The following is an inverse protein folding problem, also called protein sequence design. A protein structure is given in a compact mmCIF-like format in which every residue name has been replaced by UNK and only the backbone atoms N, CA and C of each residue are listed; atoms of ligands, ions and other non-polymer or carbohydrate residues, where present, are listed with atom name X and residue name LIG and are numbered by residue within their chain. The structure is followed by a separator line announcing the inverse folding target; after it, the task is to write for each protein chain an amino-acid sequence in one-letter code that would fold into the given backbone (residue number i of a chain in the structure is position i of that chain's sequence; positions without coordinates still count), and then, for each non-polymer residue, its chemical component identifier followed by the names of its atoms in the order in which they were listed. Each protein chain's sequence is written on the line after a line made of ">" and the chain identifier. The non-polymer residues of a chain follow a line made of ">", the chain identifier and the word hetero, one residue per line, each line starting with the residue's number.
data_IF_779473874371
#
_entry.id   IF_779473874371
#
_cell.length_a   1.000
_cell.length_b   1.000
_cell.length_c   1.000
_cell.angle_alpha   90.00
_cell.angle_beta   90.00
_cell.angle_gamma   90.00
#
_symmetry.space_group_name_H-M   'P 1'
#
loop_
_entity.id
_entity.type
_entity.pdbx_description
1 polymer ?
#
# COMPACT_ATOMS: atom_id res chain seq x y z
N UNK A 1 -42.43 -61.80 -39.94
CA UNK A 1 -42.83 -60.55 -39.26
C UNK A 1 -41.99 -60.74 -38.22
N UNK A 2 -41.50 -59.07 -37.57
CA UNK A 2 -40.04 -59.76 -37.34
C UNK A 2 -39.74 -59.84 -35.65
N UNK A 3 -38.51 -60.04 -35.08
CA UNK A 3 -37.58 -59.30 -34.75
C UNK A 3 -37.84 -58.28 -33.50
N UNK A 4 -36.77 -58.51 -32.05
CA UNK A 4 -35.16 -58.59 -32.39
C UNK A 4 -35.27 -58.67 -31.10
N UNK A 5 -34.14 -59.91 -30.75
CA UNK A 5 -33.28 -60.25 -29.13
C UNK A 5 -32.97 -58.51 -28.96
N UNK A 6 -31.72 -58.00 -27.83
CA UNK A 6 -30.96 -58.11 -27.34
C UNK A 6 -30.69 -57.50 -26.13
N UNK A 7 -29.27 -58.69 -25.21
CA UNK A 7 -28.41 -58.75 -24.38
C UNK A 7 -28.86 -57.72 -22.79
N UNK A 8 -28.37 -58.23 -21.89
CA UNK A 8 -27.82 -58.50 -20.83
C UNK A 8 -26.03 -57.90 -20.96
N UNK A 9 -25.48 -57.46 -20.15
CA UNK A 9 -25.74 -57.44 -18.18
C UNK A 9 -24.67 -56.20 -17.64
N UNK A 10 -24.70 -55.89 -16.23
CA UNK A 10 -23.79 -55.57 -15.24
C UNK A 10 -22.16 -54.89 -15.79
N UNK A 11 -21.97 -54.09 -15.31
CA UNK A 11 -20.80 -53.89 -14.26
C UNK A 11 -20.21 -52.58 -14.53
N UNK A 12 -19.47 -52.55 -12.98
CA UNK A 12 -18.64 -51.24 -12.63
C UNK A 12 -18.13 -49.62 -12.64
N UNK A 13 -18.39 -48.98 -11.43
CA UNK A 13 -17.40 -47.92 -11.24
C UNK A 13 -16.67 -47.58 -12.33
N UNK A 14 -16.02 -46.25 -12.74
CA UNK A 14 -15.68 -45.17 -11.59
C UNK A 14 -15.24 -43.54 -11.91
N UNK A 15 -14.77 -43.39 -10.54
CA UNK A 15 -13.92 -42.15 -10.30
C UNK A 15 -14.54 -40.51 -10.70
N UNK A 16 -14.70 -39.25 -10.00
CA UNK A 16 -13.73 -38.24 -9.59
C UNK A 16 -14.48 -37.37 -10.44
N UNK A 17 -15.31 -35.74 -10.00
CA UNK A 17 -14.95 -34.93 -10.28
C UNK A 17 -15.78 -34.18 -9.30
N UNK A 18 -14.43 -33.85 -7.75
CA UNK A 18 -14.97 -32.76 -7.50
C UNK A 18 -14.27 -31.13 -7.52
N UNK A 19 -14.88 -30.49 -7.88
CA UNK A 19 -14.18 -28.88 -7.55
C UNK A 19 -14.74 -28.01 -8.53
N UNK A 20 -15.96 -28.00 -9.29
CA UNK A 20 -16.21 -27.23 -10.14
C UNK A 20 -17.60 -26.47 -9.57
N UNK A 21 -17.76 -25.88 -8.30
CA UNK A 21 -18.85 -25.45 -8.40
C UNK A 21 -18.83 -24.35 -7.06
N UNK A 22 -17.42 -23.77 -6.84
CA UNK A 22 -17.13 -22.85 -5.89
C UNK A 22 -16.11 -21.24 -6.84
N UNK A 23 -16.33 -21.31 -7.68
CA UNK A 23 -15.81 -19.84 -8.29
C UNK A 23 -16.68 -19.14 -8.96
N UNK A 24 -18.29 -19.45 -9.27
CA UNK A 24 -19.40 -18.16 -9.04
C UNK A 24 -19.55 -17.11 -7.75
N UNK A 25 -18.91 -16.93 -7.12
CA UNK A 25 -19.39 -15.99 -6.00
C UNK A 25 -17.99 -15.07 -5.68
N UNK A 26 -17.50 -14.07 -6.06
CA UNK A 26 -17.23 -12.98 -5.51
C UNK A 26 -17.97 -11.77 -6.23
N UNK A 27 -19.17 -11.61 -5.65
CA UNK A 27 -20.12 -10.44 -5.84
C UNK A 27 -19.22 -9.43 -4.59
N UNK A 28 -19.11 -7.71 -5.45
CA UNK A 28 -18.72 -6.76 -5.11
C UNK A 28 -19.45 -6.70 -3.57
N UNK A 29 -17.99 -6.01 -2.66
CA UNK A 29 -18.04 -5.81 -1.40
C UNK A 29 -17.21 -4.65 -1.17
N UNK A 30 -17.18 -3.55 -1.59
CA UNK A 30 -16.60 -2.38 -1.35
C UNK A 30 -16.50 -2.12 -0.02
N UNK A 31 -15.05 -2.33 0.55
CA UNK A 31 -14.85 -1.11 1.82
C UNK A 31 -13.44 -1.82 2.24
N UNK A 32 -12.27 -1.11 1.67
CA UNK A 32 -10.65 -1.36 1.65
C UNK A 32 -9.77 -0.95 0.21
N UNK A 33 -9.31 0.51 0.58
CA UNK A 33 -8.57 0.97 -0.61
C UNK A 33 -7.43 0.61 -0.67
N UNK A 34 -7.13 -0.58 -0.46
CA UNK A 34 -5.65 -1.33 -0.83
C UNK A 34 -5.75 -2.64 -1.25
N UNK A 35 -6.70 -2.96 -2.11
CA UNK A 35 -7.43 -4.35 -2.76
C UNK A 35 -6.26 -4.45 -4.30
N UNK A 36 -5.44 -5.06 -4.31
CA UNK A 36 -4.50 -5.71 -5.82
C UNK A 36 -5.40 -6.06 -6.32
N UNK A 37 -5.68 -5.29 -7.63
CA UNK A 37 -6.40 -6.50 -8.62
C UNK A 37 -5.84 -6.82 -9.37
N UNK A 38 -6.18 -7.81 -10.14
CA UNK A 38 -5.44 -8.99 -10.82
C UNK A 38 -6.62 -9.54 -12.39
N UNK A 39 -6.16 -9.25 -13.72
CA UNK A 39 -6.67 -9.46 -15.20
C UNK A 39 -5.75 -9.77 -15.46
N UNK A 40 -6.08 -11.13 -16.01
CA UNK A 40 -5.72 -11.95 -17.05
C UNK A 40 -5.58 -12.03 -18.59
N UNK A 41 -5.07 -11.50 -19.42
CA UNK A 41 -5.89 -10.88 -20.90
C UNK A 41 -5.60 -12.40 -21.59
N UNK A 42 -6.83 -12.79 -21.97
CA UNK A 42 -6.83 -13.84 -22.75
C UNK A 42 -7.95 -14.11 -23.54
N UNK A 43 -7.99 -12.27 -23.91
CA UNK A 43 -8.87 -11.91 -25.65
C UNK A 43 -10.27 -12.01 -24.86
N UNK A 44 -10.19 -11.55 -23.39
CA UNK A 44 -11.51 -11.27 -22.90
C UNK A 44 -11.37 -9.70 -22.86
N UNK A 45 -12.93 -9.13 -22.71
CA UNK A 45 -12.75 -7.50 -22.98
C UNK A 45 -12.05 -7.18 -21.86
N UNK A 46 -11.92 -5.69 -21.63
CA UNK A 46 -11.43 -4.68 -20.81
C UNK A 46 -12.15 -4.86 -19.28
N UNK A 47 -11.43 -5.06 -17.77
CA UNK A 47 -12.45 -5.33 -16.98
C UNK A 47 -12.92 -3.78 -16.98
N UNK A 48 -14.51 -3.50 -16.18
CA UNK A 48 -15.27 -2.45 -15.77
C UNK A 48 -14.14 -1.54 -14.83
N UNK A 49 -13.31 -2.09 -14.09
CA UNK A 49 -12.16 -1.25 -13.22
C UNK A 49 -11.29 -0.39 -14.08
N UNK A 50 -11.04 -1.35 -14.95
CA UNK A 50 -9.73 -0.32 -15.79
C UNK A 50 -10.73 0.92 -17.06
N UNK A 51 -9.82 1.72 -16.37
CA UNK A 51 -10.52 3.12 -17.29
C UNK A 51 -10.26 2.88 -19.14
N UNK A 52 -11.23 3.36 -19.54
CA UNK A 52 -11.26 3.09 -21.25
C UNK A 52 -10.52 3.88 -21.84
N UNK A 53 -9.95 5.31 -21.10
CA UNK A 53 -8.73 6.32 -21.61
C UNK A 53 -7.38 5.65 -21.25
N UNK A 54 -7.30 4.89 -20.60
CA UNK A 54 -5.72 3.98 -19.98
C UNK A 54 -5.49 2.74 -20.90
N UNK A 55 -6.34 2.13 -21.71
CA UNK A 55 -5.86 1.06 -23.08
C UNK A 55 -6.43 1.34 -24.07
N UNK A 56 -5.26 1.37 -25.57
CA UNK A 56 -5.65 1.33 -26.70
C UNK A 56 -6.64 0.58 -26.99
N UNK A 57 -6.94 0.91 -28.27
CA UNK A 57 -7.90 -0.45 -29.74
C UNK A 57 -6.96 -1.56 -29.25
N UNK A 58 -7.97 -2.89 -29.12
CA UNK A 58 -6.83 -4.35 -29.15
C UNK A 58 -6.47 -4.22 -31.14
N UNK A 59 -5.15 -4.27 -31.20
CA UNK A 59 -5.05 -4.51 -32.59
C UNK A 59 -5.08 -5.75 -33.20
N UNK A 60 -5.10 -6.21 -34.57
CA UNK A 60 -5.67 -7.51 -35.11
C UNK A 60 -4.56 -8.45 -34.49
N UNK A 61 -3.27 -8.78 -34.09
CA UNK A 61 -2.15 -9.42 -33.14
C UNK A 61 -3.01 -9.94 -32.26
N UNK A 62 -4.21 -9.18 -31.43
CA UNK A 62 -4.66 -9.59 -30.61
C UNK A 62 -4.05 -8.69 -28.94
N UNK A 63 -2.75 -7.56 -29.13
CA UNK A 63 -1.98 -6.99 -28.50
C UNK A 63 -2.91 -5.81 -28.64
N UNK A 64 -2.87 -5.05 -27.22
CA UNK A 64 -2.87 -3.47 -27.11
C UNK A 64 -1.98 -2.77 -25.80
N UNK A 65 -1.69 -1.40 -26.11
CA UNK A 65 -0.76 -0.64 -25.45
C UNK A 65 -1.75 -0.26 -24.44
N UNK A 66 -1.24 -0.33 -22.64
CA UNK A 66 -1.79 0.11 -21.98
C UNK A 66 -0.83 1.32 -21.05
N UNK A 67 -1.63 2.78 -20.37
CA UNK A 67 -0.43 3.61 -19.40
C UNK A 67 -0.68 2.89 -18.90
N UNK A 68 1.05 3.00 -18.16
CA UNK A 68 1.24 2.78 -16.71
C UNK A 68 1.77 4.05 -16.27
N UNK A 69 2.51 4.00 -14.90
CA UNK A 69 3.23 5.24 -14.34
C UNK A 69 4.44 5.25 -15.13
N UNK A 70 5.04 4.50 -15.53
CA UNK A 70 6.65 3.97 -16.37
C UNK A 70 6.58 4.52 -17.70
N UNK A 71 5.09 4.82 -18.18
CA UNK A 71 4.77 4.77 -19.36
C UNK A 71 3.93 3.86 -19.98
N UNK A 72 3.78 3.95 -21.59
CA UNK A 72 3.28 2.84 -22.66
C UNK A 72 3.44 1.21 -22.41
N UNK A 73 2.80 0.26 -21.61
CA UNK A 73 3.92 -1.18 -21.72
C UNK A 73 2.68 -2.16 -22.91
N UNK A 74 3.02 -2.76 -23.45
CA UNK A 74 2.44 -3.81 -24.22
C UNK A 74 2.02 -4.84 -23.84
N UNK A 75 0.60 -4.97 -23.66
CA UNK A 75 0.28 -6.12 -23.21
C UNK A 75 -0.36 -7.36 -24.29
N UNK A 76 -0.06 -8.53 -24.09
CA UNK A 76 0.09 -9.48 -25.26
C UNK A 76 -1.24 -10.93 -24.32
N UNK A 77 -2.05 -11.23 -25.16
CA UNK A 77 -2.43 -12.85 -24.87
C UNK A 77 -1.92 -13.62 -23.74
N UNK A 78 -2.15 -13.39 -22.52
CA UNK A 78 -1.50 -14.62 -22.10
C UNK A 78 -0.89 -13.28 -20.60
N UNK A 79 -0.66 -12.43 -20.72
CA UNK A 79 -0.13 -10.90 -20.05
C UNK A 79 -1.28 -10.90 -18.69
N UNK A 80 -0.87 -10.56 -17.39
CA UNK A 80 -1.95 -10.30 -16.70
C UNK A 80 -1.58 -8.58 -16.45
N UNK A 81 -2.49 -8.25 -15.99
CA UNK A 81 -2.18 -6.30 -15.48
C UNK A 81 -2.74 -6.39 -14.23
N UNK A 82 -2.01 -5.88 -13.31
CA UNK A 82 -2.43 -5.55 -11.83
C UNK A 82 -2.49 -4.27 -12.13
N UNK A 83 -3.55 -3.75 -11.04
CA UNK A 83 -3.95 -2.70 -10.31
C UNK A 83 -3.89 -2.48 -9.23
N UNK A 84 -2.90 -1.21 -8.55
CA UNK A 84 -3.24 -0.98 -6.67
C UNK A 84 -3.05 0.37 -6.70
N UNK A 85 -4.01 0.99 -6.78
CA UNK A 85 -4.35 2.42 -6.07
C UNK A 85 -4.34 3.47 -7.26
N UNK A 86 -4.82 2.84 -8.91
CA UNK A 86 -4.48 3.51 -9.64
C UNK A 86 -3.01 3.28 -11.20
N UNK A 87 -2.71 2.93 -10.05
CA UNK A 87 -1.11 2.39 -11.06
C UNK A 87 -1.23 0.96 -11.63
N UNK A 88 -0.79 1.11 -12.57
CA UNK A 88 -1.37 0.10 -13.44
C UNK A 88 0.33 -0.85 -13.64
N UNK A 89 0.65 -2.57 -14.18
CA UNK A 89 1.39 -2.80 -14.71
C UNK A 89 1.32 -4.43 -15.26
N UNK A 90 1.81 -4.44 -16.13
CA UNK A 90 1.59 -5.73 -16.84
C UNK A 90 2.92 -6.68 -16.29
N UNK A 91 2.72 -8.29 -16.85
CA UNK A 91 3.62 -9.20 -16.52
C UNK A 91 2.96 -10.28 -16.81
N UNK A 92 4.48 -11.20 -16.82
CA UNK A 92 4.00 -12.71 -17.67
C UNK A 92 3.04 -13.08 -16.64
N UNK A 93 3.18 -14.72 -16.13
CA UNK A 93 2.45 -15.34 -15.29
C UNK A 93 3.53 -15.65 -14.18
N UNK A 94 4.94 -16.01 -14.33
CA UNK A 94 5.79 -16.12 -14.18
C UNK A 94 6.81 -14.75 -12.94
N UNK A 95 6.46 -13.67 -13.71
CA UNK A 95 7.06 -12.39 -12.54
C UNK A 95 5.61 -11.95 -11.37
N UNK A 96 4.96 -12.50 -12.08
CA UNK A 96 3.52 -12.43 -11.02
C UNK A 96 3.15 -12.35 -9.70
N UNK A 97 4.67 -13.36 -8.94
CA UNK A 97 4.88 -13.70 -6.96
C UNK A 97 5.68 -12.60 -7.03
N UNK A 98 6.19 -12.45 -7.70
CA UNK A 98 7.35 -11.19 -7.45
C UNK A 98 6.67 -9.75 -6.91
N UNK A 99 6.26 -9.30 -8.09
CA UNK A 99 5.22 -8.36 -8.29
C UNK A 99 4.47 -8.13 -7.27
N UNK A 100 3.57 -8.56 -6.93
CA UNK A 100 2.40 -8.85 -5.96
C UNK A 100 3.62 -8.90 -4.32
N UNK A 101 4.38 -9.65 -3.95
CA UNK A 101 5.05 -9.42 -3.08
C UNK A 101 5.90 -7.72 -2.77
N UNK A 102 6.54 -7.40 -4.12
CA UNK A 102 6.73 -6.41 -3.55
C UNK A 102 5.73 -5.30 -3.77
N UNK A 103 4.07 -5.11 -4.08
CA UNK A 103 3.22 -4.46 -4.01
C UNK A 103 2.36 -4.06 -2.63
N UNK A 104 2.52 -5.42 -1.58
CA UNK A 104 2.23 -6.10 -0.64
C UNK A 104 3.46 -5.58 0.61
N UNK A 105 4.42 -5.64 0.25
CA UNK A 105 5.94 -4.82 1.31
C UNK A 105 4.97 -3.41 0.84
N UNK A 106 4.91 -2.65 -0.36
CA UNK A 106 4.82 -1.16 -0.61
C UNK A 106 3.50 -1.13 0.43
N UNK A 107 2.47 -1.79 0.29
CA UNK A 107 1.06 -2.00 1.30
C UNK A 107 1.35 -1.50 2.84
N UNK A 108 2.48 -2.77 3.02
CA UNK A 108 2.58 -2.71 4.52
C UNK A 108 3.77 -1.28 5.17
N UNK A 109 3.33 -0.35 6.09
CA UNK A 109 3.91 -0.18 6.11
C UNK A 109 5.03 -0.20 7.20
N UNK A 110 6.42 -0.20 6.80
CA UNK A 110 7.75 -0.98 7.22
C UNK A 110 8.39 0.30 7.84
N UNK A 111 8.08 0.40 9.27
CA UNK A 111 8.53 1.27 10.17
C UNK A 111 10.05 0.43 10.13
N UNK A 112 10.33 0.95 9.38
CA UNK A 112 11.83 1.16 9.07
C UNK A 112 13.31 2.20 9.62
N UNK A 113 12.41 2.81 10.64
CA UNK A 113 13.15 4.11 11.12
C UNK A 113 13.56 3.40 12.55
N UNK A 114 14.36 2.70 12.69
CA UNK A 114 14.86 2.24 14.05
C UNK A 114 16.71 2.91 13.31
N UNK A 115 17.21 3.64 13.78
CA UNK A 115 18.79 4.10 14.05
C UNK A 115 19.79 2.93 14.64
N UNK A 116 21.07 3.33 14.08
CA UNK A 116 21.72 2.20 14.51
C UNK A 116 22.29 2.25 15.95
N UNK A 117 21.43 1.30 16.38
CA UNK A 117 21.66 0.59 17.37
C UNK A 117 20.67 -0.42 18.57
N UNK A 118 19.98 -1.00 17.85
CA UNK A 118 18.92 -1.72 18.26
C UNK A 118 18.47 -3.20 17.72
N UNK A 119 19.57 -3.98 17.13
CA UNK A 119 19.40 -4.73 16.04
C UNK A 119 19.50 -6.20 17.13
N UNK A 120 20.13 -6.03 18.14
CA UNK A 120 20.89 -7.27 18.76
C UNK A 120 20.07 -8.00 19.88
N UNK A 121 18.51 -7.67 20.03
CA UNK A 121 18.01 -8.19 21.44
C UNK A 121 17.03 -9.27 20.94
N UNK A 122 16.53 -9.37 19.42
CA UNK A 122 15.53 -10.16 19.37
C UNK A 122 16.01 -11.01 17.72
N UNK A 123 16.29 -12.03 18.06
CA UNK A 123 17.26 -12.94 17.21
C UNK A 123 16.95 -14.22 17.58
N UNK A 124 16.70 -14.49 18.35
CA UNK A 124 16.14 -16.18 18.11
C UNK A 124 15.45 -16.48 17.00
N UNK A 125 16.61 -17.75 16.45
CA UNK A 125 15.97 -18.24 14.83
C UNK A 125 14.85 -19.68 15.68
N UNK A 126 13.92 -19.27 16.58
CA UNK A 126 13.91 -20.79 16.73
C UNK A 126 12.62 -21.34 15.42
N UNK A 127 13.65 -22.91 14.87
CA UNK A 127 13.36 -23.59 14.18
C UNK A 127 11.80 -23.96 14.45
N UNK A 128 11.26 -24.18 13.09
CA UNK A 128 9.62 -24.81 13.64
C UNK A 128 9.55 -26.10 14.08
N UNK A 129 9.07 -26.47 15.49
CA UNK A 129 8.87 -27.38 15.48
C UNK A 129 7.26 -27.40 14.65
N UNK A 130 7.13 -28.44 13.97
CA UNK A 130 5.34 -29.01 13.55
C UNK A 130 5.14 -29.39 14.34
N UNK A 131 3.51 -28.90 14.66
CA UNK A 131 2.91 -29.12 15.97
C UNK A 131 1.22 -28.81 15.19
N UNK A 132 0.43 -29.56 15.28
CA UNK A 132 -0.90 -30.19 15.19
C UNK A 132 -1.90 -29.65 15.69
N UNK A 133 -2.80 -29.29 14.83
CA UNK A 133 -3.65 -28.73 14.85
C UNK A 133 -4.48 -28.49 16.29
N UNK A 134 -4.44 -27.55 16.46
CA UNK A 134 -5.09 -27.11 17.26
C UNK A 134 -5.91 -25.46 16.76
N UNK A 135 -7.44 -25.89 17.20
CA UNK A 135 -8.30 -24.27 16.75
C UNK A 135 -8.16 -23.26 17.29
N UNK A 136 -7.78 -22.40 16.79
CA UNK A 136 -7.03 -21.15 17.54
C UNK A 136 -8.69 -20.30 17.67
N UNK A 137 -8.80 -20.36 19.28
CA UNK A 137 -9.56 -19.39 19.66
C UNK A 137 -9.15 -17.69 19.41
N UNK A 138 -10.04 -17.01 19.30
CA UNK A 138 -9.63 -15.74 18.99
C UNK A 138 -9.18 -15.18 20.14
N UNK A 139 -8.08 -14.69 20.43
CA UNK A 139 -7.70 -13.71 21.87
C UNK A 139 -8.35 -12.48 21.42
N UNK A 140 -8.87 -11.73 22.17
CA UNK A 140 -8.85 -9.97 22.41
C UNK A 140 -7.53 -9.58 22.06
N UNK A 141 -7.70 -8.59 21.16
CA UNK A 141 -6.42 -7.51 21.05
C UNK A 141 -6.22 -6.93 22.27
N UNK A 142 -4.62 -7.25 22.22
CA UNK A 142 -4.42 -6.39 23.87
C UNK A 142 -4.07 -5.00 23.96
N UNK A 143 -4.71 -4.57 22.83
CA UNK A 143 -4.15 -3.10 23.06
C UNK A 143 -5.63 -2.49 22.63
N UNK A 144 -5.97 -1.01 23.14
CA UNK A 144 -6.89 0.15 22.41
C UNK A 144 -6.94 0.27 21.15
N UNK A 145 -8.21 0.46 20.49
CA UNK A 145 -8.18 0.94 18.88
C UNK A 145 -7.08 1.95 19.39
N UNK A 146 -6.52 2.59 18.12
CA UNK A 146 -5.88 3.97 17.77
C UNK A 146 -6.93 5.00 18.14
N UNK A 147 -7.07 6.15 18.56
CA UNK A 147 -7.80 7.51 18.96
C UNK A 147 -7.27 8.43 18.02
N UNK A 148 -8.37 8.81 17.10
CA UNK A 148 -7.81 10.10 16.49
C UNK A 148 -7.31 9.88 15.04
N UNK A 149 -7.28 11.36 13.92
CA UNK A 149 -7.04 10.70 12.75
C UNK A 149 -5.76 10.59 12.43
N UNK A 150 -5.37 9.66 11.71
CA UNK A 150 -3.51 9.27 11.18
C UNK A 150 -3.01 10.38 10.73
N UNK A 151 -1.46 10.58 11.02
CA UNK A 151 -0.93 11.38 10.58
C UNK A 151 -1.00 11.97 8.98
N UNK A 152 -0.48 13.59 8.57
CA UNK A 152 -0.61 13.61 7.33
C UNK A 152 1.07 14.43 7.26
N UNK A 153 1.60 13.97 5.75
CA UNK A 153 2.31 15.31 5.58
C UNK A 153 1.85 16.13 4.24
N UNK A 154 1.72 17.38 4.84
CA UNK A 154 1.11 18.41 4.30
C UNK A 154 2.06 19.23 4.08
N UNK A 155 2.22 20.45 2.48
CA UNK A 155 2.68 21.72 2.82
C UNK A 155 1.86 22.70 2.94
N UNK A 156 2.30 23.58 4.03
CA UNK A 156 1.54 24.64 4.75
C UNK A 156 2.62 25.54 4.95
N UNK A 157 1.57 27.02 4.61
CA UNK A 157 2.61 28.28 4.87
C UNK A 157 3.08 28.79 6.11
N UNK A 158 4.22 29.46 6.29
CA UNK A 158 4.87 29.08 7.48
C UNK A 158 3.68 30.02 8.70
N UNK A 159 3.03 31.26 7.91
CA UNK A 159 2.45 32.18 8.00
C UNK A 159 0.90 31.18 9.38
N UNK A 160 1.11 30.07 8.80
CA UNK A 160 -0.51 29.12 9.27
C UNK A 160 -0.12 28.68 10.38
N UNK A 161 1.24 28.17 11.31
CA UNK A 161 2.33 27.81 12.11
C UNK A 161 2.10 28.77 13.22
N UNK A 162 1.75 28.25 14.61
CA UNK A 162 2.21 29.08 15.78
C UNK A 162 2.86 27.93 16.70
N UNK A 163 3.54 28.92 17.25
CA UNK A 163 4.29 28.09 18.54
C UNK A 163 3.33 28.26 20.12
N UNK A 164 2.97 27.16 20.54
CA UNK A 164 2.37 27.42 21.73
C UNK A 164 3.72 27.45 23.26
N UNK A 165 3.63 28.97 23.55
CA UNK A 165 4.63 29.48 24.83
C UNK A 165 4.33 28.98 25.73
N UNK A 166 3.10 28.37 26.18
CA UNK A 166 3.52 27.36 27.48
C UNK A 166 3.66 25.91 27.53
N UNK A 167 3.70 25.30 26.30
CA UNK A 167 4.50 24.05 26.04
C UNK A 167 6.33 24.31 25.51
N UNK A 168 6.38 24.93 24.63
CA UNK A 168 7.62 25.17 23.60
C UNK A 168 8.83 25.40 24.92
N UNK A 169 10.01 25.40 24.66
CA UNK A 169 10.95 25.98 25.69
C UNK A 169 11.14 27.73 24.92
N UNK A 170 11.16 28.61 25.26
CA UNK A 170 11.55 29.95 25.08
C UNK A 170 13.25 29.83 23.99
N UNK A 171 13.03 31.05 22.80
CA UNK A 171 14.20 30.76 22.18
C UNK A 171 14.79 32.06 22.46
N UNK A 172 14.82 33.19 23.36
CA UNK A 172 15.11 34.28 23.96
C UNK A 172 16.58 34.07 24.13
N UNK A 173 17.21 33.46 24.62
CA UNK A 173 18.39 32.65 25.04
C UNK A 173 19.12 33.24 24.21
N UNK A 174 20.56 33.32 24.15
CA UNK A 174 22.01 33.57 23.20
C UNK A 174 22.28 32.18 22.25
N UNK A 175 22.06 31.14 22.98
CA UNK A 175 22.35 29.94 22.57
C UNK A 175 21.44 29.70 21.17
N UNK A 176 20.17 29.94 21.62
CA UNK A 176 19.15 29.54 20.72
C UNK A 176 19.06 30.48 19.51
N UNK A 177 19.51 32.02 19.43
CA UNK A 177 19.23 32.96 18.67
C UNK A 177 20.92 32.69 17.67
N UNK A 178 21.92 32.13 18.38
CA UNK A 178 23.15 31.84 17.23
C UNK A 178 22.82 30.24 16.71
N UNK A 179 21.66 29.55 17.07
CA UNK A 179 21.36 28.12 16.32
C UNK A 179 21.07 28.70 15.28
N UNK A 180 19.24 29.40 15.73
CA UNK A 180 18.45 29.75 14.88
C UNK A 180 19.39 30.83 13.53
N UNK A 181 20.17 31.35 13.84
CA UNK A 181 21.23 32.31 12.77
C UNK A 181 21.67 31.14 11.89
N UNK A 182 22.85 30.56 12.53
CA UNK A 182 22.74 29.14 11.67
C UNK A 182 22.45 28.30 10.44
N UNK A 183 21.53 28.21 11.31
CA UNK A 183 20.16 27.31 10.01
C UNK A 183 19.72 28.09 8.99
N UNK A 184 19.72 29.51 9.65
CA UNK A 184 18.60 30.84 8.20
C UNK A 184 20.19 30.79 7.51
N UNK A 185 21.34 30.74 7.92
CA UNK A 185 22.74 31.08 6.96
C UNK A 185 22.48 30.23 5.92
N UNK A 186 22.57 28.82 6.23
CA UNK A 186 22.51 28.01 5.16
C UNK A 186 21.15 27.17 4.75
N UNK A 187 20.03 27.45 4.91
CA UNK A 187 19.00 27.05 4.96
C UNK A 187 18.45 26.47 3.69
N UNK A 188 17.64 24.91 3.67
CA UNK A 188 17.63 24.38 2.68
C UNK A 188 16.49 23.22 3.13
N UNK A 189 15.60 23.12 2.69
CA UNK A 189 14.26 22.57 2.86
C UNK A 189 14.85 20.74 2.79
N UNK A 190 15.29 20.69 1.66
CA UNK A 190 15.75 19.62 1.65
C UNK A 190 16.86 18.90 2.28
N UNK A 191 16.99 19.55 3.38
CA UNK A 191 18.24 19.11 4.44
C UNK A 191 17.86 19.14 5.54
N UNK A 192 16.56 19.24 5.52
CA UNK A 192 15.77 19.51 6.60
C UNK A 192 14.34 18.36 6.98
N UNK A 193 14.19 17.44 8.12
CA UNK A 193 13.05 16.99 8.33
C UNK A 193 11.91 17.80 8.26
N UNK A 194 10.64 17.23 8.26
CA UNK A 194 9.46 17.96 8.35
C UNK A 194 9.28 18.83 9.47
N UNK A 195 8.79 19.46 9.67
CA UNK A 195 8.07 20.25 11.22
C UNK A 195 6.79 18.87 11.51
N UNK A 196 7.13 19.01 13.09
CA UNK A 196 6.31 18.42 13.93
C UNK A 196 5.22 18.86 14.22
N UNK A 197 4.08 19.23 13.81
CA UNK A 197 2.39 19.84 13.67
C UNK A 197 1.65 19.28 14.64
N UNK A 198 0.84 19.57 15.73
CA UNK A 198 -0.91 19.30 16.09
C UNK A 198 -1.84 20.10 16.10
N UNK A 199 -2.71 19.76 14.96
CA UNK A 199 -3.55 20.09 14.86
C UNK A 199 -5.02 20.61 16.13
N UNK A 200 -5.08 22.08 16.28
CA UNK A 200 -6.14 21.80 17.74
C UNK A 200 -7.27 21.69 17.38
N UNK A 201 -8.32 21.76 18.30
CA UNK A 201 -9.90 21.73 18.01
C UNK A 201 -10.29 23.23 17.39
N UNK A 202 -9.66 24.31 17.32
CA UNK A 202 -10.64 24.99 16.05
C UNK A 202 -9.07 24.75 15.06
N UNK A 203 -8.84 24.30 14.37
CA UNK A 203 -7.62 24.04 13.43
C UNK A 203 -6.78 24.92 13.35
N UNK A 204 -6.34 25.53 14.37
CA UNK A 204 -4.92 25.98 14.61
C UNK A 204 -3.81 24.61 14.66
N UNK A 205 -2.71 25.10 13.65
CA UNK A 205 -1.51 24.48 13.27
C UNK A 205 -0.29 24.68 14.38
N UNK A 206 -0.24 23.81 15.40
CA UNK A 206 0.75 24.45 16.48
C UNK A 206 2.15 23.38 16.49
N UNK A 207 3.14 23.93 16.40
CA UNK A 207 4.34 23.27 16.00
C UNK A 207 4.72 22.71 17.38
N UNK A 208 4.79 21.48 17.50
CA UNK A 208 5.60 20.13 18.70
C UNK A 208 6.39 20.24 18.51
N UNK A 209 7.84 20.02 17.58
CA UNK A 209 8.83 19.80 17.33
C UNK A 209 9.35 20.46 15.67
N UNK A 210 10.56 20.67 15.67
CA UNK A 210 11.25 21.53 15.00
C UNK A 210 10.93 23.68 14.82
N UNK A 211 10.83 23.86 16.03
CA UNK A 211 10.78 25.45 16.32
C UNK A 211 11.76 26.21 15.80
N UNK A 212 13.56 26.08 15.56
CA UNK A 212 14.72 26.54 15.74
C UNK A 212 14.41 26.54 14.27
N UNK A 213 13.90 25.43 13.68
CA UNK A 213 13.70 25.51 11.54
C UNK A 213 13.10 26.70 11.27
N UNK A 214 11.48 26.46 11.69
CA UNK A 214 10.66 27.26 11.43
C UNK A 214 11.15 28.69 12.07
N UNK A 215 11.35 29.03 13.01
CA UNK A 215 11.77 30.67 13.16
C UNK A 215 12.87 31.39 12.03
N UNK A 216 13.90 29.72 11.69
CA UNK A 216 14.76 30.31 10.53
C UNK A 216 14.21 30.49 9.41
N UNK A 217 13.38 29.44 9.15
CA UNK A 217 12.98 29.67 7.97
C UNK A 217 12.11 31.14 7.75
N UNK A 218 11.44 31.12 8.33
CA UNK A 218 10.67 32.64 8.77
C UNK A 218 11.28 33.55 8.73
N UNK A 219 12.90 33.97 9.67
CA UNK A 219 13.38 34.87 9.49
C UNK A 219 13.98 35.03 7.95
N UNK A 220 13.95 34.17 6.72
CA UNK A 220 14.40 34.01 5.32
C UNK A 220 12.77 34.65 4.82
N UNK A 221 11.86 34.77 5.10
CA UNK A 221 10.27 34.79 4.29
C UNK A 221 9.74 36.24 4.40
N UNK A 222 10.97 37.39 5.64
CA UNK A 222 10.54 38.69 6.01
C UNK A 222 11.17 39.43 4.73
#
# INVERSE_FOLDING_TARGET
>A
MPAQAHRLPISSYPVAESEELAMNAVQSVSLQSHAIRLWRYDGLPLPEWMPQDTASYIEANGTFSLNTELGLARVHPGNIVVEQRGAFWVRSSEDLSDLIAELKIRATPSITAIGPGKASQFGEIVRPKENRNRKATPHPPRFAPPIGSLPSIEWVHLDRLSVDETYQRTTDNAASRRLISSIAAKFDWRLCAPLVVARRTDDALVIIDGQHRWMAAQSLAA
#
